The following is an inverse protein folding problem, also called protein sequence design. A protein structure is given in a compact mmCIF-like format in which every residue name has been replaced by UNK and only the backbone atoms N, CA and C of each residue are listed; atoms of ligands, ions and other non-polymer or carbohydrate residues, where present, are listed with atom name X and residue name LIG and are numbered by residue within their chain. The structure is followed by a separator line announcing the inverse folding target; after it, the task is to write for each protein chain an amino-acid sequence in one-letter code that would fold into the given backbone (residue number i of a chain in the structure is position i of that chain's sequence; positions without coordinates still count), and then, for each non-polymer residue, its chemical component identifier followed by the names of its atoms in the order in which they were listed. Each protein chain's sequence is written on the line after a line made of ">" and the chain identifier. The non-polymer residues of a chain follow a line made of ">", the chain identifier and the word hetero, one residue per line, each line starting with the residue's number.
data_IF_920660954044
#
_entry.id   IF_920660954044
#
_cell.length_a   1.000
_cell.length_b   1.000
_cell.length_c   1.000
_cell.angle_alpha   90.00
_cell.angle_beta   90.00
_cell.angle_gamma   90.00
#
_symmetry.space_group_name_H-M   'P 1'
#
loop_
_entity.id
_entity.type
_entity.pdbx_description
1 polymer ?
#
# COMPACT_ATOMS: atom_id res chain seq x y z
N UNK A 1 6.72 -2.72 36.97
CA UNK A 1 5.55 -2.07 37.05
C UNK A 1 5.31 -1.80 35.39
N UNK A 2 4.29 -2.37 34.97
CA UNK A 2 4.07 -2.49 34.02
C UNK A 2 3.66 -1.21 33.38
N UNK A 3 4.56 -0.46 32.53
CA UNK A 3 3.86 0.68 31.56
C UNK A 3 2.96 0.01 30.73
N UNK A 4 1.80 0.33 31.37
CA UNK A 4 0.40 0.03 30.93
C UNK A 4 0.64 0.11 29.40
N UNK A 5 -0.15 -1.68 28.58
CA UNK A 5 -0.12 -0.93 26.57
C UNK A 5 -0.98 0.06 26.35
N UNK A 6 -0.69 0.27 26.08
CA UNK A 6 -1.42 1.57 25.10
C UNK A 6 -2.23 1.55 23.41
N UNK A 7 -3.06 0.98 23.73
CA UNK A 7 -3.60 0.38 22.14
C UNK A 7 -3.55 0.94 21.41
N UNK A 8 -3.58 2.47 21.28
CA UNK A 8 -3.76 3.70 20.53
C UNK A 8 -2.38 4.20 19.94
N UNK A 9 -1.31 3.38 20.67
CA UNK A 9 -0.04 3.91 20.15
C UNK A 9 0.64 4.58 18.98
N UNK A 10 0.33 2.85 17.94
CA UNK A 10 0.52 2.85 16.65
C UNK A 10 -0.14 3.61 16.06
N UNK A 11 -1.68 4.11 16.13
CA UNK A 11 -2.32 5.00 15.35
C UNK A 11 -1.93 6.67 15.31
N UNK A 12 -1.54 6.87 16.78
CA UNK A 12 -1.08 8.02 17.05
C UNK A 12 0.20 8.18 16.50
N UNK A 13 1.28 7.36 16.45
CA UNK A 13 2.49 7.60 16.15
C UNK A 13 2.28 7.31 14.20
N UNK A 14 1.64 6.82 13.77
CA UNK A 14 1.37 6.72 11.98
C UNK A 14 1.64 8.10 11.36
N UNK A 15 2.20 8.77 10.77
CA UNK A 15 2.67 9.94 9.81
C UNK A 15 3.15 9.53 8.71
N UNK A 16 2.30 9.94 7.36
CA UNK A 16 3.01 9.75 6.06
C UNK A 16 4.65 10.56 5.94
N UNK A 17 5.46 9.23 6.13
CA UNK A 17 6.69 10.13 6.53
C UNK A 17 7.26 10.02 5.15
N UNK A 18 7.90 10.97 4.74
CA UNK A 18 8.38 11.51 3.29
C UNK A 18 9.69 11.49 3.32
N UNK A 19 9.92 11.46 4.40
CA UNK A 19 12.22 11.21 3.87
C UNK A 19 12.48 9.95 4.59
N UNK A 20 13.32 8.96 4.22
CA UNK A 20 13.48 7.98 4.34
C UNK A 20 15.03 7.71 4.17
N UNK A 21 15.88 6.63 5.17
CA UNK A 21 16.83 6.89 5.45
C UNK A 21 17.48 5.84 4.22
N UNK A 22 18.58 6.14 3.54
CA UNK A 22 19.42 4.85 2.81
C UNK A 22 19.83 3.68 3.59
N UNK A 23 18.67 2.86 4.05
CA UNK A 23 18.86 1.48 4.67
C UNK A 23 17.46 0.46 4.47
N UNK A 24 18.19 -0.49 3.58
CA UNK A 24 17.33 -1.49 2.65
C UNK A 24 16.50 -1.91 4.31
N UNK A 25 15.36 -2.54 3.83
CA UNK A 25 14.47 -3.28 4.84
C UNK A 25 14.28 -4.57 4.49
N UNK A 26 14.68 -5.05 5.78
CA UNK A 26 14.42 -7.03 5.65
C UNK A 26 13.16 -7.81 4.99
N UNK A 27 13.39 -8.63 4.29
CA UNK A 27 12.06 -9.40 3.70
C UNK A 27 11.31 -9.75 4.57
N UNK A 28 11.93 -9.81 5.95
CA UNK A 28 11.11 -10.94 6.91
C UNK A 28 10.08 -9.58 7.36
N UNK A 29 10.55 -8.43 7.15
CA UNK A 29 9.67 -6.91 7.76
C UNK A 29 8.44 -6.65 6.49
N UNK A 30 8.94 -6.99 5.47
CA UNK A 30 8.01 -6.50 4.25
C UNK A 30 6.59 -7.79 4.65
N UNK A 31 7.33 -8.71 5.03
CA UNK A 31 6.32 -9.79 4.55
C UNK A 31 5.37 -10.17 5.89
N UNK A 32 5.68 -9.60 7.21
CA UNK A 32 4.90 -9.19 8.38
C UNK A 32 3.82 -8.66 7.69
N UNK A 33 4.44 -7.59 7.58
CA UNK A 33 3.42 -6.18 6.73
C UNK A 33 2.05 -6.70 5.81
N UNK A 34 2.70 -7.57 4.74
CA UNK A 34 1.40 -8.09 4.20
C UNK A 34 0.83 -9.21 4.58
N UNK A 35 1.62 -10.30 5.52
CA UNK A 35 0.89 -11.15 6.26
C UNK A 35 -0.51 -10.39 6.95
N UNK A 36 -0.13 -8.92 7.73
CA UNK A 36 -1.29 -8.59 8.35
C UNK A 36 -2.22 -8.02 7.75
N UNK A 37 -1.96 -7.26 6.10
CA UNK A 37 -2.64 -7.07 5.35
C UNK A 37 -3.63 -7.82 4.74
N UNK A 38 -3.39 -8.98 4.77
CA UNK A 38 -4.30 -9.87 4.40
C UNK A 38 -4.99 -10.36 5.07
N UNK A 39 -4.81 -10.19 6.56
CA UNK A 39 -6.14 -10.52 7.20
C UNK A 39 -7.12 -9.61 7.04
N UNK A 40 -6.97 -8.44 6.62
CA UNK A 40 -7.85 -7.39 6.68
C UNK A 40 -9.52 -7.87 6.10
N UNK A 41 -10.25 -7.31 6.94
CA UNK A 41 -11.40 -8.25 6.49
C UNK A 41 -12.30 -7.60 4.97
N UNK A 42 -13.08 -8.28 4.91
CA UNK A 42 -13.71 -8.28 2.77
C UNK A 42 -14.47 -9.06 2.64
N UNK A 43 -15.72 -8.76 1.99
CA UNK A 43 -17.13 -9.18 2.13
C UNK A 43 -16.79 -10.13 1.41
N UNK A 44 -17.30 -10.91 2.02
CA UNK A 44 -17.51 -12.88 1.83
C UNK A 44 -15.98 -13.44 2.26
N UNK A 45 -15.09 -12.61 2.70
CA UNK A 45 -13.68 -13.31 2.36
C UNK A 45 -13.22 -13.24 1.14
N UNK A 46 -13.54 -12.13 0.37
CA UNK A 46 -12.92 -11.91 -1.03
C UNK A 46 -11.59 -11.67 -1.02
N UNK A 47 -10.73 -11.23 -0.15
CA UNK A 47 -9.81 -10.24 0.09
C UNK A 47 -9.05 -9.77 -1.47
N UNK A 48 -9.80 -8.67 -2.11
CA UNK A 48 -9.32 -8.01 -3.43
C UNK A 48 -8.90 -7.17 -3.85
N UNK A 49 -7.18 -7.62 -3.25
CA UNK A 49 -6.43 -6.86 -3.18
C UNK A 49 -4.51 -8.12 -3.76
N UNK A 50 -3.88 -7.50 -4.58
CA UNK A 50 -2.58 -8.25 -4.86
C UNK A 50 -1.40 -6.70 -4.43
N UNK A 51 -0.28 -7.30 -3.72
CA UNK A 51 0.43 -6.57 -3.26
C UNK A 51 1.92 -6.84 -4.71
N UNK A 52 2.09 -6.23 -4.95
CA UNK A 52 3.40 -6.07 -6.11
C UNK A 52 4.64 -5.30 -4.88
N UNK A 53 5.75 -5.73 -4.48
CA UNK A 53 6.52 -5.61 -4.01
C UNK A 53 7.62 -5.31 -4.62
N UNK A 54 8.17 -3.95 -4.42
CA UNK A 54 9.41 -3.23 -5.42
C UNK A 54 10.16 -3.10 -4.67
N UNK A 55 11.74 -3.70 -4.29
CA UNK A 55 12.55 -3.28 -3.78
C UNK A 55 14.23 -3.26 -4.29
N UNK A 56 13.95 -3.25 -5.71
CA UNK A 56 15.30 -3.18 -6.61
C UNK A 56 15.28 -1.67 -7.24
N UNK A 57 16.38 -0.98 -6.42
CA UNK A 57 16.64 0.52 -6.53
C UNK A 57 17.08 0.56 -7.72
N UNK A 58 17.18 0.13 -8.76
CA UNK A 58 16.74 0.74 -10.41
C UNK A 58 15.06 0.75 -10.79
N UNK A 59 14.93 -0.07 -10.66
CA UNK A 59 13.26 -0.10 -11.13
C UNK A 59 12.17 0.97 -10.01
N UNK A 60 13.00 1.04 -8.68
CA UNK A 60 11.95 1.97 -7.95
C UNK A 60 12.51 3.52 -8.56
N UNK A 61 13.47 3.81 -8.79
CA UNK A 61 14.19 5.04 -9.35
C UNK A 61 13.00 5.58 -10.50
N UNK A 62 13.31 4.19 -12.01
CA UNK A 62 12.86 4.22 -12.93
C UNK A 62 11.24 4.54 -12.94
N UNK A 63 10.64 4.00 -12.07
CA UNK A 63 9.05 3.85 -11.83
C UNK A 63 8.78 5.07 -11.26
N UNK A 64 9.76 5.80 -10.31
CA UNK A 64 9.52 7.32 -9.83
C UNK A 64 9.55 8.32 -11.06
N UNK A 65 10.67 8.02 -11.87
CA UNK A 65 11.01 9.24 -13.15
C UNK A 65 9.98 9.40 -13.71
N UNK A 66 8.68 8.23 -14.16
CA UNK A 66 7.95 8.14 -14.87
C UNK A 66 6.36 8.75 -14.24
N UNK A 67 6.40 7.96 -13.29
CA UNK A 67 4.62 7.95 -12.21
C UNK A 67 4.63 9.44 -11.33
N UNK A 68 5.73 10.18 -10.81
CA UNK A 68 5.93 10.84 -10.15
C UNK A 68 7.01 12.52 -10.62
N UNK A 69 6.16 12.59 -12.24
CA UNK A 69 7.13 13.64 -12.90
C UNK A 69 5.28 14.70 -13.04
N UNK A 70 5.97 16.02 -13.66
CA UNK A 70 4.85 16.59 -14.38
C UNK A 70 4.00 17.04 -12.97
N UNK A 71 2.79 17.33 -13.02
CA UNK A 71 1.79 17.24 -11.88
C UNK A 71 1.80 16.54 -10.78
N UNK A 72 2.71 15.16 -11.09
CA UNK A 72 2.35 14.49 -10.10
C UNK A 72 4.17 14.33 -9.26
N UNK A 73 4.97 15.57 -9.52
CA UNK A 73 5.85 15.48 -8.80
C UNK A 73 6.73 16.43 -7.31
N UNK A 74 5.45 16.23 -6.43
CA UNK A 74 5.32 16.56 -5.35
C UNK A 74 5.92 15.18 -4.75
N UNK A 75 5.49 14.43 -5.17
CA UNK A 75 5.69 12.71 -4.57
C UNK A 75 7.04 12.03 -5.26
N UNK A 76 7.95 13.30 -5.96
CA UNK A 76 9.12 12.62 -6.25
C UNK A 76 10.21 12.11 -5.37
N UNK A 77 9.91 12.48 -3.77
CA UNK A 77 10.87 11.59 -2.49
C UNK A 77 10.47 10.33 -2.66
N UNK A 78 9.62 9.65 -3.39
CA UNK A 78 9.38 8.28 -3.30
C UNK A 78 10.88 7.72 -3.97
N UNK A 79 11.50 8.36 -5.04
CA UNK A 79 12.93 7.75 -5.22
C UNK A 79 13.79 7.29 -3.92
N UNK A 80 13.53 8.19 -3.20
CA UNK A 80 14.68 7.73 -2.04
C UNK A 80 14.49 6.01 -0.97
N UNK A 81 12.99 6.17 -1.25
CA UNK A 81 12.70 4.67 -0.58
C UNK A 81 13.03 3.52 -1.06
N UNK A 82 13.55 3.23 0.17
CA UNK A 82 13.75 1.30 -0.15
C UNK A 82 12.82 0.35 -0.77
N UNK A 83 11.45 0.64 -0.72
CA UNK A 83 10.68 0.08 -0.91
C UNK A 83 9.61 0.43 -1.48
N UNK A 84 8.58 0.20 -2.17
CA UNK A 84 7.20 0.90 -3.06
C UNK A 84 6.34 -1.03 -2.83
N UNK A 85 5.35 -0.79 -2.40
CA UNK A 85 3.92 -1.52 -2.63
C UNK A 85 3.00 -1.12 -2.94
N UNK A 86 2.94 -1.72 -4.32
CA UNK A 86 1.75 -1.14 -5.96
C UNK A 86 1.11 -2.63 -5.19
N UNK A 87 -0.31 -1.79 -4.95
CA UNK A 87 -1.79 -2.66 -4.38
C UNK A 87 -2.53 -2.69 -5.58
N UNK A 88 -2.36 -3.67 -6.08
CA UNK A 88 -3.41 -3.99 -7.14
C UNK A 88 -4.95 -4.15 -6.60
N UNK A 89 -6.37 -3.43 -6.91
CA UNK A 89 -7.50 -3.66 -6.35
C UNK A 89 -7.77 -5.13 -7.67
N UNK A 90 -8.70 -5.55 -7.27
CA UNK A 90 -9.33 -7.14 -7.88
C UNK A 90 -10.72 -6.47 -7.61
N UNK A 91 -11.68 -7.46 -8.96
CA UNK A 91 -12.75 -7.41 -8.89
C UNK A 91 -13.29 -8.59 -7.18
N UNK A 92 -14.18 -8.38 -6.49
CA UNK A 92 -14.38 -8.83 -5.49
C UNK A 92 -15.37 -10.43 -6.09
N UNK A 93 -15.34 -11.63 -5.19
CA UNK A 93 -16.32 -12.72 -5.61
C UNK A 93 -17.67 -12.31 -5.86
N UNK A 94 -18.47 -12.90 -6.55
CA UNK A 94 -19.36 -12.77 -7.34
C UNK A 94 -20.51 -12.25 -6.29
N UNK A 95 -20.69 -12.98 -5.56
CA UNK A 95 -21.79 -12.62 -3.95
C UNK A 95 -21.27 -11.62 -3.60
N UNK A 96 -20.25 -11.34 -3.24
CA UNK A 96 -19.92 -9.84 -2.54
C UNK A 96 -20.10 -8.61 -3.39
N UNK A 97 -19.90 -8.86 -4.91
CA UNK A 97 -20.27 -8.13 -6.19
C UNK A 97 -21.83 -7.97 -6.12
N UNK A 98 -22.60 -8.79 -5.80
CA UNK A 98 -24.13 -8.87 -6.16
C UNK A 98 -24.26 -7.76 -4.60
N UNK A 99 -24.33 -8.48 -3.59
CA UNK A 99 -24.62 -7.55 -2.27
C UNK A 99 -23.99 -6.12 -2.86
N UNK A 100 -23.05 -5.98 -3.22
CA UNK A 100 -22.67 -4.43 -3.00
C UNK A 100 -23.55 -3.83 -3.93
N UNK A 101 -23.90 -4.25 -5.51
CA UNK A 101 -24.75 -3.53 -6.18
C UNK A 101 -26.12 -3.83 -5.35
N UNK A 102 -26.85 -4.24 -4.84
CA UNK A 102 -27.95 -4.31 -4.27
C UNK A 102 -28.30 -3.12 -2.86
N UNK A 103 -27.13 -2.94 -2.41
CA UNK A 103 -27.00 -2.04 -1.41
C UNK A 103 -26.73 -0.85 -1.69
N UNK A 104 -26.14 -0.65 -2.79
CA UNK A 104 -25.68 0.68 -3.87
C UNK A 104 -23.89 0.65 -2.73
N UNK A 105 -23.55 0.53 -2.35
CA UNK A 105 -22.19 0.70 -1.40
C UNK A 105 -21.20 0.28 -2.16
N UNK A 106 -20.06 1.20 -2.50
CA UNK A 106 -18.90 0.40 -2.77
C UNK A 106 -18.18 0.57 -1.54
N UNK A 107 -17.52 -0.17 -1.22
CA UNK A 107 -16.60 -0.95 -0.41
C UNK A 107 -15.27 -0.64 -0.57
N UNK A 108 -14.08 0.42 -0.55
CA UNK A 108 -12.63 0.32 -0.65
C UNK A 108 -11.86 -0.32 0.24
N UNK A 109 -11.76 -1.33 0.36
CA UNK A 109 -11.45 -3.16 0.96
C UNK A 109 -9.90 -2.77 0.87
N UNK A 110 -9.08 -2.36 -0.14
CA UNK A 110 -7.71 -2.12 -0.27
C UNK A 110 -7.42 -1.03 0.41
N UNK A 111 -8.22 0.10 0.83
CA UNK A 111 -7.77 1.34 2.42
C UNK A 111 -7.81 0.43 3.56
N UNK A 112 -8.41 -0.72 3.60
CA UNK A 112 -8.33 -1.38 4.95
C UNK A 112 -7.44 -1.92 5.07
N UNK A 113 -6.91 -3.11 3.91
CA UNK A 113 -5.51 -3.85 3.53
C UNK A 113 -4.57 -3.11 3.94
N UNK A 114 -3.89 -1.82 3.54
CA UNK A 114 -3.12 -0.71 3.83
C UNK A 114 -2.97 -0.58 4.79
N UNK A 115 -4.12 0.22 5.02
CA UNK A 115 -3.84 0.76 7.15
C UNK A 115 -3.47 -0.29 7.47
N UNK A 116 -3.55 -1.60 7.60
CA UNK A 116 -2.86 -3.17 8.40
C UNK A 116 -1.91 -2.68 7.85
N UNK A 117 -1.72 -2.75 6.74
CA UNK A 117 0.30 -2.81 6.41
C UNK A 117 0.68 -1.57 7.05
N UNK A 118 0.05 -0.16 6.86
CA UNK A 118 1.14 0.88 7.42
C UNK A 118 1.00 0.83 9.22
N UNK A 119 -0.36 0.15 9.67
CA UNK A 119 -0.15 0.09 11.29
C UNK A 119 1.11 -1.21 11.60
N UNK A 120 1.27 -2.31 10.94
CA UNK A 120 2.17 -3.18 10.78
C UNK A 120 3.50 -2.73 11.00
N UNK A 121 4.19 -1.72 10.08
CA UNK A 121 5.30 -1.50 9.79
C UNK A 121 5.28 -0.09 10.21
N UNK A 122 4.71 0.38 11.72
CA UNK A 122 4.81 1.10 12.49
C UNK A 122 5.03 0.35 13.94
N UNK A 123 4.87 -0.53 13.80
CA UNK A 123 5.22 -1.53 15.00
C UNK A 123 6.55 -2.18 15.05
N UNK A 124 7.00 -2.44 13.82
CA UNK A 124 8.14 -2.44 13.12
C UNK A 124 9.12 -1.65 13.56
N UNK A 125 9.02 -0.67 13.81
CA UNK A 125 9.45 0.94 13.80
C UNK A 125 9.74 1.18 11.97
N UNK A 126 9.46 1.29 11.55
CA UNK A 126 9.30 1.39 9.90
C UNK A 126 8.27 2.79 9.80
N UNK A 127 8.21 3.69 8.56
CA UNK A 127 8.29 4.43 7.87
C UNK A 127 7.70 4.66 6.89
N UNK A 128 6.10 4.92 6.63
CA UNK A 128 5.68 4.34 5.28
C UNK A 128 4.69 5.51 4.54
N UNK A 129 4.50 5.91 4.08
CA UNK A 129 3.47 6.77 2.96
C UNK A 129 2.67 6.40 1.93
N UNK A 130 1.14 6.32 2.22
CA UNK A 130 0.17 6.05 1.59
C UNK A 130 0.24 7.52 -0.02
N UNK A 131 -0.04 7.15 -1.12
CA UNK A 131 0.74 7.65 -1.89
C UNK A 131 -0.70 7.39 -3.21
N UNK A 132 -1.67 8.74 -3.32
CA UNK A 132 -2.96 8.28 -4.25
C UNK A 132 -2.47 9.31 -5.28
N UNK A 133 -1.56 10.18 -5.33
CA UNK A 133 -1.54 11.07 -6.18
C UNK A 133 -0.25 10.56 -7.43
N UNK A 134 -0.72 10.12 -8.40
CA UNK A 134 0.53 9.68 -9.41
C UNK A 134 0.10 9.29 -10.68
N UNK A 135 0.77 9.08 -11.80
CA UNK A 135 0.60 8.40 -13.25
C UNK A 135 0.44 7.08 -12.75
N UNK A 136 -0.81 6.72 -12.33
CA UNK A 136 -1.46 5.63 -12.68
C UNK A 136 -1.02 4.47 -14.42
N UNK A 137 -1.25 5.33 -15.31
CA UNK A 137 -0.77 4.59 -16.63
C UNK A 137 0.36 3.92 -16.36
N UNK A 138 0.98 5.00 -16.20
CA UNK A 138 2.94 4.81 -16.02
C UNK A 138 3.45 3.86 -15.07
N UNK A 139 2.46 3.66 -13.73
CA UNK A 139 2.91 2.78 -12.78
C UNK A 139 2.46 1.27 -12.69
N UNK A 140 0.68 0.85 -14.22
CA UNK A 140 0.93 0.01 -14.67
C UNK A 140 1.89 -0.79 -15.56
N UNK A 141 2.19 0.60 -16.72
CA UNK A 141 2.99 -0.41 -17.59
C UNK A 141 4.65 -0.90 -17.06
N UNK A 142 5.10 0.20 -16.29
CA UNK A 142 6.20 -0.53 -15.72
C UNK A 142 6.26 -1.92 -14.53
N UNK A 143 4.87 -2.07 -13.98
CA UNK A 143 4.76 -3.00 -12.85
C UNK A 143 4.26 -4.51 -13.87
N UNK A 144 3.68 -4.05 -15.30
CA UNK A 144 3.07 -4.73 -16.12
C UNK A 144 1.71 -5.36 -15.39
N UNK A 145 0.62 -4.66 -14.87
CA UNK A 145 -0.42 -4.52 -14.33
C UNK A 145 -1.55 -4.49 -15.74
N UNK A 146 -2.47 -5.02 -15.52
CA UNK A 146 -3.66 -4.30 -16.86
C UNK A 146 -4.23 -3.27 -16.89
N UNK A 147 -4.48 -2.56 -17.42
CA UNK A 147 -5.17 -1.17 -17.41
C UNK A 147 -6.41 -1.07 -17.41
N UNK A 148 -7.04 -2.23 -17.15
CA UNK A 148 -8.60 -2.43 -16.12
C UNK A 148 -8.68 -2.35 -15.34
N UNK A 149 -7.63 -2.57 -14.60
CA UNK A 149 -7.80 -3.01 -12.93
C UNK A 149 -7.13 -1.75 -12.08
N UNK A 150 -7.49 -1.16 -10.92
CA UNK A 150 -7.03 -0.10 -10.43
C UNK A 150 -6.33 -0.18 -9.36
N UNK A 151 -4.86 0.55 -9.46
CA UNK A 151 -4.04 0.60 -8.36
C UNK A 151 -3.61 1.58 -7.52
N UNK A 152 -3.41 1.00 -5.93
CA UNK A 152 -2.97 2.62 -4.66
C UNK A 152 -1.60 2.18 -4.74
N UNK A 153 -0.77 2.91 -3.70
CA UNK A 153 0.79 2.61 -3.61
C UNK A 153 0.66 3.05 -2.11
N UNK A 154 1.08 2.39 -1.89
CA UNK A 154 1.65 2.15 -0.33
C UNK A 154 3.23 1.62 -0.44
#
# INVERSE_FOLDING_TARGET
>A
MDKGYDSTRTYKTQKGVRNFIDKAVGLEKIVMCLEVARLAPSACNSQPWKFIVVDDRQLIKRLCDVAFSGVYSTNSFCKTTPVIVAVVSEKSKFLARVGGMYRGTEYHLTGIACEHFVLQAVELGLGTCFISWFDEGAIKAALNVPQQKKIDIC
#
